data_IF_609243758474
#
_entry.id   IF_609243758474
#
_cell.length_a   1.000
_cell.length_b   1.000
_cell.length_c   1.000
_cell.angle_alpha   90.00
_cell.angle_beta   90.00
_cell.angle_gamma   90.00
#
_symmetry.space_group_name_H-M   'P 1'
#
loop_
_entity.id
_entity.type
_entity.pdbx_description
1 polymer ?
#
# COMPACT_ATOMS: atom_id res chain seq x y z
N UNK A 1 -8.41 3.26 17.03
CA UNK A 1 -9.46 2.77 16.50
C UNK A 1 -8.73 1.33 17.55
N UNK A 2 -10.49 0.64 17.72
CA UNK A 2 -9.54 -1.23 17.89
C UNK A 2 -9.77 -2.21 16.93
N UNK A 3 -10.33 -1.75 15.86
CA UNK A 3 -10.70 -2.95 14.79
C UNK A 3 -10.11 -1.90 13.59
N UNK A 4 -9.68 -2.64 12.23
CA UNK A 4 -9.47 -2.18 10.70
C UNK A 4 -10.14 -3.52 10.26
N UNK A 5 -10.35 -2.60 8.76
CA UNK A 5 -10.62 -3.55 7.50
C UNK A 5 -10.07 -3.06 6.49
N UNK A 6 -9.83 -3.89 5.30
CA UNK A 6 -9.73 -3.78 4.10
C UNK A 6 -10.57 -4.18 3.06
N UNK A 7 -11.01 -3.42 2.15
CA UNK A 7 -12.47 -4.06 1.45
C UNK A 7 -11.56 -4.30 0.48
N UNK A 8 -12.10 -5.49 -0.36
CA UNK A 8 -12.01 -6.02 -1.69
C UNK A 8 -12.84 -6.22 -2.32
N UNK A 9 -13.13 -5.56 -3.36
CA UNK A 9 -14.52 -5.02 -3.98
C UNK A 9 -13.84 -5.91 -5.61
N UNK A 10 -14.73 -7.42 -6.36
CA UNK A 10 -14.22 -8.46 -7.27
C UNK A 10 -14.22 -7.76 -8.00
N UNK A 11 -15.28 -6.76 -8.30
CA UNK A 11 -14.86 -5.91 -9.58
C UNK A 11 -13.59 -4.80 -10.26
N UNK A 12 -12.99 -5.16 -9.12
CA UNK A 12 -11.83 -3.97 -9.40
C UNK A 12 -10.67 -5.53 -9.83
N UNK A 13 -10.82 -6.82 -9.28
CA UNK A 13 -9.67 -7.64 -9.77
C UNK A 13 -10.41 -8.60 -10.40
N UNK A 14 -9.96 -8.88 -12.07
CA UNK A 14 -10.08 -9.99 -12.98
C UNK A 14 -10.07 -11.31 -12.37
N UNK A 15 -9.37 -11.60 -11.69
CA UNK A 15 -8.96 -13.01 -11.16
C UNK A 15 -9.49 -12.73 -9.67
N UNK A 16 -10.14 -12.38 -9.18
CA UNK A 16 -10.42 -12.64 -7.89
C UNK A 16 -10.82 -13.94 -7.45
N UNK A 17 -10.52 -14.24 -6.08
CA UNK A 17 -10.59 -15.93 -5.81
C UNK A 17 -10.25 -15.91 -4.61
N UNK A 18 -11.23 -16.26 -3.80
CA UNK A 18 -11.41 -15.93 -2.08
C UNK A 18 -9.86 -16.64 -1.58
N UNK A 19 -9.99 -18.06 -2.27
CA UNK A 19 -8.89 -19.07 -1.48
C UNK A 19 -7.55 -18.53 -1.73
N UNK A 20 -7.22 -17.59 -2.84
CA UNK A 20 -5.82 -16.69 -3.34
C UNK A 20 -5.76 -15.87 -2.26
N UNK A 21 -6.76 -15.07 -1.74
CA UNK A 21 -6.33 -14.24 0.02
C UNK A 21 -6.23 -14.76 0.68
N UNK A 22 -6.92 -16.43 1.26
CA UNK A 22 -6.66 -17.02 2.21
C UNK A 22 -5.23 -17.31 2.23
N UNK A 23 -4.57 -18.01 0.96
CA UNK A 23 -3.65 -18.31 0.80
C UNK A 23 -2.47 -17.41 1.45
N UNK A 24 -2.65 -16.64 0.75
CA UNK A 24 -1.75 -15.04 1.12
C UNK A 24 -2.15 -14.56 2.83
N UNK A 25 -3.02 -14.83 3.29
CA UNK A 25 -2.81 -14.32 4.47
C UNK A 25 -2.51 -15.05 5.85
N UNK A 26 -2.45 -16.66 5.23
CA UNK A 26 -1.69 -17.67 5.48
C UNK A 26 0.16 -17.30 5.25
N UNK A 27 0.49 -17.08 3.94
CA UNK A 27 1.56 -17.10 4.17
C UNK A 27 2.39 -15.67 4.58
N UNK A 28 1.99 -14.73 4.74
CA UNK A 28 2.92 -13.38 5.12
C UNK A 28 2.24 -13.49 6.73
N UNK A 29 1.03 -14.31 7.26
CA UNK A 29 0.68 -14.60 9.05
C UNK A 29 0.18 -13.54 9.17
N UNK A 30 -0.77 -12.88 8.03
CA UNK A 30 -1.65 -11.77 8.65
C UNK A 30 -2.84 -12.25 9.94
N UNK A 31 -3.19 -11.65 10.68
CA UNK A 31 -4.45 -12.04 11.28
C UNK A 31 -5.48 -11.45 11.31
N UNK A 32 -5.80 -11.15 9.71
CA UNK A 32 -6.97 -10.91 9.14
C UNK A 32 -7.92 -11.61 8.86
N UNK A 33 -8.65 -11.27 9.19
CA UNK A 33 -10.48 -12.36 9.38
C UNK A 33 -11.28 -11.98 8.12
N UNK A 34 -11.25 -13.03 6.92
CA UNK A 34 -11.84 -12.36 6.11
C UNK A 34 -13.33 -12.96 6.24
N UNK A 35 -14.32 -11.80 5.84
CA UNK A 35 -15.45 -12.24 6.06
C UNK A 35 -15.78 -11.37 4.29
N UNK A 36 -17.11 -12.11 3.75
CA UNK A 36 -18.08 -12.09 2.66
C UNK A 36 -18.48 -10.88 2.97
N UNK A 37 -18.43 -9.91 2.12
CA UNK A 37 -19.55 -8.30 1.38
C UNK A 37 -20.58 -9.11 0.89
N UNK A 38 -21.27 -7.82 0.83
CA UNK A 38 -22.95 -7.62 -0.06
C UNK A 38 -22.55 -8.46 -1.04
N UNK A 39 -21.45 -7.70 -1.67
CA UNK A 39 -20.92 -7.88 -2.93
C UNK A 39 -20.79 -8.71 -3.68
N UNK A 40 -20.29 -10.13 -2.88
CA UNK A 40 -19.19 -11.28 -2.76
C UNK A 40 -17.93 -11.27 -3.11
N UNK A 41 -17.49 -9.65 -2.58
CA UNK A 41 -15.85 -9.20 -2.07
C UNK A 41 -15.69 -10.61 -0.83
N UNK A 42 -14.44 -9.80 -0.23
CA UNK A 42 -14.27 -9.85 1.38
C UNK A 42 -13.88 -8.46 2.14
N UNK A 43 -14.46 -8.12 3.01
CA UNK A 43 -14.39 -7.21 4.30
C UNK A 43 -13.56 -7.72 5.04
N UNK A 44 -11.65 -7.80 4.92
CA UNK A 44 -10.91 -8.27 5.65
C UNK A 44 -10.35 -7.61 7.17
N UNK A 45 -10.88 -8.41 8.28
CA UNK A 45 -10.86 -7.27 9.79
C UNK A 45 -9.74 -7.95 10.29
N UNK A 46 -9.25 -6.83 10.90
CA UNK A 46 -7.44 -6.77 11.82
C UNK A 46 -8.17 -6.34 13.05
N UNK A 47 -8.46 -7.33 14.20
CA UNK A 47 -9.00 -6.63 15.40
C UNK A 47 -7.67 -6.28 16.47
N UNK A 48 -7.46 -5.41 17.38
CA UNK A 48 -6.55 -5.06 18.29
C UNK A 48 -7.24 -5.50 19.93
N UNK A 49 -6.33 -5.79 20.37
CA UNK A 49 -6.11 -6.16 22.03
C UNK A 49 -6.39 -4.36 22.95
N UNK A 50 -6.05 -3.88 22.06
CA UNK A 50 -5.87 -1.82 22.67
C UNK A 50 -6.43 -1.33 21.68
N UNK A 51 -6.78 -0.05 21.82
CA UNK A 51 -6.47 1.49 20.90
C UNK A 51 -5.89 1.72 20.47
N UNK A 52 -5.54 2.14 19.40
CA UNK A 52 -4.68 2.68 18.53
C UNK A 52 -4.89 4.28 18.02
N UNK A 53 -3.93 4.82 17.66
CA UNK A 53 -4.50 6.10 16.27
C UNK A 53 -4.73 5.67 15.34
N UNK A 54 -5.97 6.15 14.60
CA UNK A 54 -6.52 6.00 13.57
C UNK A 54 -5.68 5.85 12.19
N UNK A 55 -4.49 7.00 12.41
CA UNK A 55 -3.65 7.10 11.61
C UNK A 55 -2.90 5.78 11.24
N UNK A 56 -2.34 5.43 12.84
CA UNK A 56 -1.40 4.01 12.12
C UNK A 56 -1.80 2.66 11.73
N UNK A 57 -3.06 2.63 12.05
CA UNK A 57 -4.05 1.71 11.99
C UNK A 57 -3.87 1.57 10.07
N UNK A 58 -4.09 2.49 9.78
CA UNK A 58 -4.71 3.07 8.34
C UNK A 58 -3.09 2.68 7.83
N UNK A 59 -2.14 3.25 8.42
CA UNK A 59 -1.02 3.20 7.33
C UNK A 59 -0.57 1.76 7.74
N UNK A 60 -1.21 0.56 8.63
CA UNK A 60 -0.46 -0.40 8.86
C UNK A 60 -1.47 -1.37 7.86
N UNK A 61 -2.67 -1.40 7.52
CA UNK A 61 -3.46 -1.92 6.81
C UNK A 61 -2.96 -1.62 5.32
N UNK A 62 -2.99 -0.62 5.03
CA UNK A 62 -2.42 0.06 4.01
C UNK A 62 -0.96 -0.72 3.65
N UNK A 63 -0.07 -1.27 4.01
CA UNK A 63 1.13 -1.70 3.97
C UNK A 63 1.24 -3.55 3.54
N UNK A 64 -0.44 -3.92 3.88
CA UNK A 64 -0.27 -5.33 3.73
C UNK A 64 -1.29 -5.31 2.04
N UNK A 65 -1.79 -4.01 1.48
CA UNK A 65 -1.71 -4.23 0.01
C UNK A 65 -1.24 -4.81 -1.14
N UNK A 66 0.04 -4.31 -0.94
CA UNK A 66 1.21 -4.69 -1.89
C UNK A 66 1.32 -6.72 -2.01
N UNK A 67 1.45 -6.82 -0.39
CA UNK A 67 1.78 -8.45 -0.66
C UNK A 67 0.48 -9.62 -0.91
N UNK A 68 -0.52 -8.24 -1.33
CA UNK A 68 -1.95 -9.21 -1.08
C UNK A 68 -2.37 -8.85 -2.53
N UNK A 69 -1.38 -8.63 -3.62
CA UNK A 69 -1.57 -8.14 -4.88
C UNK A 69 -2.56 -7.22 -4.99
N UNK A 70 -3.25 -6.33 -4.35
CA UNK A 70 -4.34 -5.16 -4.01
C UNK A 70 -3.62 -3.61 -4.61
N UNK A 71 -4.22 -3.12 -4.96
CA UNK A 71 -3.85 -1.68 -5.60
C UNK A 71 -3.78 -1.22 -4.29
N UNK A 72 -2.67 0.20 -4.66
CA UNK A 72 -2.37 1.19 -3.23
C UNK A 72 -3.56 1.96 -2.73
N UNK A 73 -4.93 2.26 -3.70
CA UNK A 73 -5.73 2.87 -3.24
C UNK A 73 -6.75 2.14 -2.66
N UNK A 74 -6.77 0.47 -2.64
CA UNK A 74 -7.97 -0.30 -2.45
C UNK A 74 -8.29 0.67 -0.85
N UNK A 75 -9.82 0.20 -0.55
CA UNK A 75 -10.49 0.83 0.37
C UNK A 75 -9.44 0.53 1.84
N UNK A 76 -9.50 1.46 2.71
CA UNK A 76 -9.49 0.32 4.11
C UNK A 76 -10.09 1.42 4.99
N UNK A 77 -10.81 1.08 6.09
CA UNK A 77 -11.15 1.33 7.45
C UNK A 77 -10.36 1.55 8.56
N UNK A 78 -10.40 2.43 8.95
CA UNK A 78 -11.09 3.59 9.38
C UNK A 78 -10.66 4.20 7.88
N UNK A 79 -11.55 5.13 6.96
CA UNK A 79 -11.35 6.06 6.19
C UNK A 79 -10.48 7.37 6.89
N UNK A 80 -10.77 8.17 7.93
CA UNK A 80 -10.43 9.30 8.54
C UNK A 80 -9.68 8.94 9.35
N UNK A 81 -8.30 9.81 9.34
CA UNK A 81 -7.30 9.74 10.41
C UNK A 81 -7.82 10.31 11.75
N UNK A 82 -8.35 10.93 11.47
CA UNK A 82 -9.30 11.71 13.25
C UNK A 82 -10.61 12.08 12.62
N UNK A 83 -11.51 12.30 13.27
CA UNK A 83 -13.00 12.60 13.64
C UNK A 83 -12.82 14.23 13.63
N UNK A 84 -13.57 15.29 12.85
CA UNK A 84 -13.60 16.34 12.59
C UNK A 84 -14.88 16.93 13.57
N UNK A 85 -14.79 17.99 13.91
CA UNK A 85 -15.69 18.41 14.72
C UNK A 85 -16.78 19.33 13.81
N UNK A 86 -17.85 20.08 13.55
CA UNK A 86 -18.71 20.68 13.03
C UNK A 86 -18.74 21.91 13.64
N UNK A 87 -19.45 22.83 12.98
CA UNK A 87 -19.33 24.19 13.11
C UNK A 87 -20.05 24.65 14.50
N UNK A 88 -20.78 23.28 14.76
CA UNK A 88 -21.41 23.44 15.91
C UNK A 88 -20.71 22.62 17.48
N UNK A 89 -19.61 22.13 16.98
CA UNK A 89 -18.53 21.63 18.11
C UNK A 89 -19.15 19.77 18.16
N UNK A 90 -20.27 19.51 16.94
CA UNK A 90 -20.72 18.01 17.11
C UNK A 90 -19.68 17.20 16.64
N UNK A 91 -18.90 16.24 16.74
CA UNK A 91 -18.40 15.26 16.29
C UNK A 91 -18.98 14.94 15.34
N UNK A 92 -18.62 14.64 14.13
CA UNK A 92 -18.93 13.79 12.65
C UNK A 92 -18.76 12.57 12.68
N UNK A 93 -19.51 11.56 12.16
CA UNK A 93 -19.35 10.17 12.25
C UNK A 93 -18.35 10.14 11.10
N UNK A 94 -18.02 9.03 11.68
CA UNK A 94 -16.51 8.86 10.47
C UNK A 94 -17.52 7.76 9.23
N UNK A 95 -16.40 7.27 7.89
CA UNK A 95 -17.21 6.42 7.11
C UNK A 95 -17.61 5.45 7.97
N UNK A 96 -18.32 4.37 7.65
CA UNK A 96 -18.63 3.12 8.41
C UNK A 96 -19.04 1.77 7.50
N UNK A 97 -18.35 0.92 7.70
CA UNK A 97 -18.53 -0.26 7.13
C UNK A 97 -19.40 -1.25 7.34
N UNK A 98 -20.41 -2.08 6.22
CA UNK A 98 -21.17 -2.59 6.81
C UNK A 98 -21.24 -3.78 7.92
N UNK A 99 -22.34 -3.95 8.95
CA UNK A 99 -22.32 -4.58 9.93
C UNK A 99 -22.00 -6.28 9.39
N UNK A 100 -21.16 -6.47 9.73
CA UNK A 100 -20.95 -8.51 9.87
C UNK A 100 -22.39 -8.79 10.36
N UNK A 101 -22.91 -10.15 9.98
CA UNK A 101 -23.62 -10.91 10.49
C UNK A 101 -25.03 -10.24 10.44
N UNK A 102 -25.28 -8.92 9.87
CA UNK A 102 -26.62 -8.54 9.51
C UNK A 102 -27.42 -9.36 9.07
N UNK A 103 -29.13 -9.31 9.44
CA UNK A 103 -30.15 -10.13 8.94
C UNK A 103 -29.51 -12.08 9.84
N UNK A 104 -28.91 -11.99 10.79
CA UNK A 104 -28.33 -13.39 11.58
C UNK A 104 -28.92 -14.54 10.32
N UNK A 105 -29.42 -15.19 10.51
CA UNK A 105 -29.89 -16.99 9.55
C UNK A 105 -29.63 -16.67 8.34
N UNK A 106 -30.29 -15.53 7.89
CA UNK A 106 -30.19 -14.72 6.42
C UNK A 106 -29.24 -14.11 5.62
N UNK A 107 -28.10 -13.98 6.28
CA UNK A 107 -27.09 -13.47 6.14
C UNK A 107 -25.65 -14.11 4.83
N UNK A 108 -25.45 -13.14 4.05
CA UNK A 108 -24.53 -13.39 3.14
C UNK A 108 -23.15 -13.07 3.64
N UNK A 109 -23.07 -12.58 4.42
CA UNK A 109 -21.95 -11.56 5.09
C UNK A 109 -21.39 -12.40 6.30
N UNK A 110 -20.79 -13.29 6.33
CA UNK A 110 -20.22 -14.43 7.51
C UNK A 110 -18.78 -14.11 7.30
N UNK A 111 -18.18 -14.55 8.19
CA UNK A 111 -16.90 -15.19 7.99
C UNK A 111 -16.45 -16.49 7.62
N UNK A 112 -15.11 -16.57 7.41
CA UNK A 112 -15.04 -17.78 6.86
C UNK A 112 -13.67 -18.39 7.63
N UNK A 113 -13.12 -19.17 8.02
CA UNK A 113 -11.85 -19.56 8.09
C UNK A 113 -10.77 -20.16 7.01
N UNK A 114 -9.69 -20.57 7.44
CA UNK A 114 -8.49 -20.65 6.43
C UNK A 114 -8.56 -21.85 4.67
N UNK A 115 -9.50 -22.36 5.58
CA UNK A 115 -10.30 -23.71 4.51
C UNK A 115 -11.61 -22.70 3.21
N UNK A 116 -11.69 -22.10 3.63
CA UNK A 116 -13.46 -20.91 3.14
C UNK A 116 -14.50 -21.74 3.60
N UNK A 117 -14.66 -22.36 4.82
CA UNK A 117 -15.59 -23.16 5.78
C UNK A 117 -16.13 -21.63 6.38
N UNK A 118 -17.64 -21.47 6.12
CA UNK A 118 -18.41 -20.79 7.19
C UNK A 118 -18.37 -20.92 8.16
N UNK A 119 -18.19 -19.58 9.36
CA UNK A 119 -17.95 -19.35 10.53
C UNK A 119 -19.25 -18.88 10.97
N UNK A 120 -19.42 -19.53 12.03
CA UNK A 120 -20.89 -19.28 12.94
C UNK A 120 -20.63 -17.84 13.45
N UNK A 121 -21.61 -17.16 13.79
CA UNK A 121 -20.97 -15.73 15.13
C UNK A 121 -20.15 -16.52 16.08
N UNK A 122 -20.69 -17.32 16.63
CA UNK A 122 -19.55 -17.60 17.89
C UNK A 122 -18.19 -18.19 17.77
N UNK A 123 -18.36 -18.85 16.57
CA UNK A 123 -16.87 -19.18 16.44
C UNK A 123 -16.46 -17.69 15.49
N UNK A 124 -16.96 -17.13 14.75
CA UNK A 124 -16.64 -15.63 14.50
C UNK A 124 -15.60 -14.67 15.77
N UNK A 125 -16.32 -14.56 16.67
CA UNK A 125 -16.12 -13.68 17.57
C UNK A 125 -15.10 -14.13 18.49
N UNK A 126 -15.02 -15.82 18.87
CA UNK A 126 -13.92 -16.48 19.28
C UNK A 126 -12.43 -16.28 18.53
N UNK A 127 -12.31 -16.00 17.35
CA UNK A 127 -11.70 -16.09 16.37
C UNK A 127 -10.94 -14.81 16.33
N UNK A 128 -11.74 -13.81 16.43
CA UNK A 128 -12.11 -12.46 16.48
C UNK A 128 -10.83 -12.22 17.83
N UNK A 129 -11.53 -12.15 19.24
CA UNK A 129 -10.84 -12.23 20.39
C UNK A 129 -9.47 -13.22 20.11
N UNK A 130 -9.36 -14.04 19.84
CA UNK A 130 -7.94 -14.92 19.47
C UNK A 130 -7.04 -14.58 18.45
N UNK A 131 -7.45 -13.53 17.71
CA UNK A 131 -6.50 -12.95 16.86
C UNK A 131 -6.13 -11.70 17.16
N UNK A 132 -6.57 -11.23 18.01
CA UNK A 132 -6.41 -9.41 18.27
C UNK A 132 -4.84 -9.77 18.59
N UNK A 133 -3.97 -8.58 18.01
CA UNK A 133 -2.57 -8.28 18.26
C UNK A 133 -2.41 -6.83 18.69
N UNK A 134 -1.83 -6.70 19.78
CA UNK A 134 -1.15 -5.18 20.12
C UNK A 134 -0.31 -4.60 19.09
N UNK A 135 -0.29 -3.41 19.54
CA UNK A 135 0.84 -2.07 18.38
C UNK A 135 1.81 -2.72 18.15
N UNK A 136 2.87 -2.94 19.40
CA UNK A 136 4.33 -3.86 18.86
C UNK A 136 4.23 -4.78 18.70
N UNK A 137 3.36 -5.33 18.28
CA UNK A 137 2.95 -7.18 17.54
C UNK A 137 2.46 -6.52 16.24
N UNK A 138 2.01 -5.56 15.52
CA UNK A 138 1.19 -4.75 14.72
C UNK A 138 2.51 -4.23 13.88
N UNK A 139 3.20 -3.28 14.96
CA UNK A 139 4.52 -3.01 13.86
C UNK A 139 5.41 -3.69 13.69
N UNK A 140 5.95 -4.65 14.11
CA UNK A 140 6.57 -5.90 14.58
C UNK A 140 6.19 -6.43 12.65
N UNK A 141 4.79 -6.81 12.22
CA UNK A 141 4.13 -7.00 11.27
C UNK A 141 4.56 -6.25 10.48
N UNK A 142 4.33 -5.27 10.15
CA UNK A 142 4.59 -4.47 9.73
C UNK A 142 6.05 -4.32 8.87
N UNK A 143 6.87 -4.50 9.35
CA UNK A 143 8.47 -4.42 9.50
C UNK A 143 8.68 -5.89 8.90
N UNK A 144 8.25 -6.82 9.24
CA UNK A 144 8.38 -8.14 8.29
C UNK A 144 7.87 -8.28 7.04
N UNK A 145 6.61 -7.67 7.01
CA UNK A 145 6.05 -7.10 5.88
C UNK A 145 7.07 -6.50 4.86
N UNK A 146 7.11 -5.81 4.96
CA UNK A 146 8.20 -4.52 3.87
C UNK A 146 9.44 -5.54 4.23
N UNK A 147 10.06 -6.26 5.04
CA UNK A 147 11.69 -6.72 4.76
C UNK A 147 11.41 -7.82 4.01
N UNK A 148 10.01 -8.78 3.55
CA UNK A 148 10.27 -10.10 2.91
C UNK A 148 8.98 -9.14 1.18
N UNK A 149 8.97 -8.06 1.54
CA UNK A 149 8.99 -7.70 -0.27
C UNK A 149 10.41 -7.26 -0.64
N UNK A 150 10.80 -6.53 -0.05
CA UNK A 150 12.44 -5.72 -0.22
C UNK A 150 13.43 -6.73 -0.46
N UNK A 151 13.15 -8.52 -0.53
CA UNK A 151 14.20 -9.14 -0.53
C UNK A 151 14.63 -9.16 -1.99
N UNK A 152 15.93 -9.16 -2.10
CA UNK A 152 16.49 -9.13 -3.43
C UNK A 152 16.21 -7.49 -4.20
N UNK A 153 16.36 -6.58 -3.84
CA UNK A 153 15.91 -5.21 -4.27
C UNK A 153 17.46 -4.69 -3.96
N UNK A 154 18.00 -3.85 -5.09
CA UNK A 154 19.13 -3.29 -5.03
C UNK A 154 19.28 -2.03 -3.45
N UNK A 155 20.63 -2.47 -2.89
CA UNK A 155 20.83 -1.43 -1.91
C UNK A 155 20.98 -0.07 -1.85
N UNK A 156 20.83 0.53 -3.41
CA UNK A 156 21.20 1.88 -3.97
C UNK A 156 19.60 2.41 -3.05
N UNK A 157 18.69 1.97 -3.21
CA UNK A 157 17.39 1.84 -2.72
C UNK A 157 16.86 2.09 -1.79
N UNK A 158 18.05 1.84 -0.66
CA UNK A 158 17.74 1.21 1.00
C UNK A 158 16.77 2.45 1.60
N UNK A 159 17.25 3.64 1.23
CA UNK A 159 16.89 4.87 1.66
C UNK A 159 16.12 5.77 0.75
N UNK A 160 15.48 5.89 -0.60
CA UNK A 160 15.20 5.93 -1.42
C UNK A 160 13.47 5.48 -1.47
N UNK A 161 12.87 5.62 -2.36
CA UNK A 161 11.42 5.20 -2.93
C UNK A 161 11.50 3.66 -3.04
N UNK A 162 10.61 2.56 -2.07
CA UNK A 162 10.49 1.28 -2.16
C UNK A 162 10.18 1.04 -3.75
N UNK A 163 9.48 1.87 -4.48
CA UNK A 163 8.82 1.45 -5.76
C UNK A 163 9.76 1.62 -6.66
N UNK A 164 10.77 2.18 -6.45
CA UNK A 164 11.94 2.18 -7.59
C UNK A 164 12.36 0.95 -6.82
N UNK A 165 13.07 0.80 -5.99
CA UNK A 165 13.65 -0.74 -5.98
C UNK A 165 12.57 -2.13 -6.45
N UNK A 166 11.73 -2.12 -6.07
CA UNK A 166 10.77 -2.87 -6.88
C UNK A 166 10.74 -2.86 -8.21
N UNK A 167 10.98 -1.64 -9.09
CA UNK A 167 10.49 -1.76 -10.36
C UNK A 167 12.23 -2.43 -11.09
N UNK A 168 13.36 -2.38 -9.63
CA UNK A 168 14.57 -2.48 -10.75
C UNK A 168 15.28 -4.09 -10.36
N UNK A 169 14.12 -4.78 -9.68
CA UNK A 169 14.19 -6.20 -9.78
C UNK A 169 14.66 -7.00 -11.16
N UNK A 170 14.27 -6.60 -11.56
CA UNK A 170 13.88 -7.12 -13.20
C UNK A 170 13.96 -5.47 -14.53
N UNK A 171 14.91 -5.65 -15.22
CA UNK A 171 15.02 -4.86 -16.19
C UNK A 171 13.71 -4.37 -16.82
N UNK A 172 13.78 -2.81 -16.74
CA UNK A 172 11.75 -2.57 -17.66
C UNK A 172 12.32 -2.94 -19.16
N UNK A 173 11.34 -2.99 -19.35
CA UNK A 173 10.99 -3.17 -20.74
C UNK A 173 9.70 -1.97 -21.13
N UNK A 174 8.72 -1.72 -20.52
CA UNK A 174 7.41 -0.94 -20.53
C UNK A 174 7.64 -0.24 -19.50
N UNK A 175 7.23 1.38 -19.02
CA UNK A 175 6.79 2.69 -18.19
C UNK A 175 8.57 2.82 -18.00
N UNK A 176 9.40 2.61 -18.80
CA UNK A 176 10.99 3.36 -18.93
C UNK A 176 10.61 4.84 -18.49
N UNK A 177 10.56 5.56 -19.54
CA UNK A 177 10.36 7.06 -19.48
C UNK A 177 9.92 7.44 -17.93
N UNK A 178 8.42 6.53 -16.85
CA UNK A 178 8.62 7.06 -15.93
C UNK A 178 9.12 7.00 -14.80
N UNK A 179 9.93 5.01 -14.42
CA UNK A 179 10.66 4.96 -13.82
C UNK A 179 11.93 5.96 -14.13
N UNK A 180 12.47 6.32 -15.05
CA UNK A 180 13.81 6.73 -14.78
C UNK A 180 13.67 8.64 -14.77
N UNK A 181 12.08 8.87 -14.66
CA UNK A 181 11.90 10.05 -14.33
C UNK A 181 11.79 9.98 -12.90
N UNK A 182 10.97 9.48 -12.34
CA UNK A 182 10.91 9.08 -10.79
C UNK A 182 12.15 8.61 -10.10
N UNK A 183 13.20 7.97 -10.59
CA UNK A 183 14.54 7.57 -10.78
C UNK A 183 15.61 9.18 -10.47
N UNK A 184 15.49 10.14 -11.47
CA UNK A 184 16.22 11.53 -11.75
C UNK A 184 15.87 12.21 -10.12
N UNK A 185 14.52 12.27 -10.00
CA UNK A 185 14.09 12.72 -8.73
C UNK A 185 14.48 12.40 -7.60
N UNK A 186 14.46 10.70 -7.07
CA UNK A 186 15.23 10.37 -6.14
C UNK A 186 17.06 10.74 -6.45
N UNK A 187 17.50 10.69 -7.35
CA UNK A 187 19.01 10.87 -7.85
C UNK A 187 19.27 12.41 -7.29
N UNK A 188 18.72 13.10 -7.85
CA UNK A 188 18.95 14.38 -7.39
C UNK A 188 19.02 14.57 -6.24
N UNK A 189 17.99 14.40 -4.96
CA UNK A 189 17.79 14.29 -3.58
C UNK A 189 19.06 13.24 -3.35
N UNK A 190 19.62 12.40 -3.25
CA UNK A 190 20.71 11.65 -3.00
C UNK A 190 21.89 11.92 -3.36
N UNK A 191 22.43 12.18 -4.57
CA UNK A 191 23.53 12.43 -5.04
C UNK A 191 23.79 14.11 -5.60
N UNK A 192 22.92 14.75 -5.36
CA UNK A 192 23.17 16.25 -5.65
C UNK A 192 23.79 16.62 -6.93
N UNK A 193 24.64 17.28 -7.64
CA UNK A 193 25.47 17.45 -8.41
C UNK A 193 25.89 15.91 -9.49
N UNK A 194 25.98 15.08 -8.55
CA UNK A 194 26.26 14.06 -9.16
C UNK A 194 25.10 13.51 -10.42
N UNK A 195 23.89 13.64 -9.95
CA UNK A 195 22.79 12.96 -10.26
C UNK A 195 22.84 12.70 -11.85
N UNK A 196 22.98 13.51 -12.79
CA UNK A 196 23.62 12.56 -14.01
C UNK A 196 24.21 11.91 -14.31
N UNK A 197 25.44 11.51 -13.87
CA UNK A 197 25.77 10.41 -13.96
C UNK A 197 25.28 8.70 -13.53
N UNK A 198 24.86 9.27 -12.31
CA UNK A 198 23.85 8.33 -11.89
C UNK A 198 22.57 8.17 -12.61
N UNK A 199 21.61 8.76 -13.24
CA UNK A 199 20.51 8.73 -14.77
C UNK A 199 21.43 7.92 -15.75
N UNK A 200 22.44 8.44 -15.80
CA UNK A 200 23.54 7.26 -17.04
C UNK A 200 23.54 6.07 -17.04
N UNK A 201 24.14 5.69 -15.48
CA UNK A 201 24.34 4.27 -14.99
C UNK A 201 23.02 3.71 -15.14
N UNK A 202 21.65 4.34 -14.54
CA UNK A 202 20.31 3.68 -14.22
C UNK A 202 19.67 2.90 -15.84
N UNK A 203 20.16 3.81 -16.40
CA UNK A 203 19.53 4.09 -17.75
C UNK A 203 20.15 2.48 -18.58
N UNK A 204 21.30 1.65 -18.75
CA UNK A 204 21.81 0.84 -18.64
C UNK A 204 21.85 0.01 -17.55
N UNK A 205 21.50 -0.17 -16.11
CA UNK A 205 21.12 -0.85 -15.48
C UNK A 205 19.84 -1.37 -15.53
N UNK A 206 18.76 -0.63 -15.42
CA UNK A 206 17.48 -1.04 -15.19
C UNK A 206 16.70 -1.14 -16.62
N UNK A 207 17.24 -0.67 -17.55
CA UNK A 207 16.35 -0.48 -18.64
C UNK A 207 16.65 -1.49 -19.60
N UNK A 208 15.70 -2.61 -20.15
CA UNK A 208 16.39 -3.61 -21.31
C UNK A 208 16.50 -3.41 -22.25
N UNK A 209 15.80 -2.28 -22.88
CA UNK A 209 16.36 -1.24 -23.75
C UNK A 209 16.92 -0.47 -23.28
N UNK A 210 18.32 -0.10 -23.16
CA UNK A 210 18.53 1.57 -23.10
C UNK A 210 18.28 2.62 -24.20
N UNK A 211 17.98 3.57 -23.33
CA UNK A 211 18.13 5.07 -24.24
C UNK A 211 19.62 5.29 -24.71
N UNK A 212 19.02 5.68 -26.28
CA UNK A 212 20.58 5.85 -27.32
C UNK A 212 21.35 7.50 -26.35
N UNK A 213 22.35 7.89 -26.68
CA UNK A 213 23.30 8.59 -26.01
C UNK A 213 22.33 10.09 -26.21
N UNK A 214 21.97 9.91 -27.61
CA UNK A 214 20.67 11.35 -27.52
C UNK A 214 19.36 11.68 -26.69
N UNK A 215 19.08 10.93 -26.82
CA UNK A 215 17.40 10.45 -26.43
C UNK A 215 18.16 11.04 -24.63
N UNK A 216 19.27 10.22 -24.13
CA UNK A 216 19.40 10.70 -23.05
C UNK A 216 20.25 11.57 -22.71
N UNK A 217 20.84 12.27 -23.29
CA UNK A 217 21.49 13.79 -23.55
C UNK A 217 20.33 14.97 -23.25
N UNK A 218 19.23 14.44 -24.17
CA UNK A 218 18.32 15.47 -24.15
C UNK A 218 17.31 15.05 -23.23
N UNK A 219 16.77 14.28 -22.25
CA UNK A 219 16.49 14.11 -20.71
C UNK A 219 17.29 14.91 -19.83
N UNK A 220 18.35 14.83 -19.90
CA UNK A 220 18.95 14.90 -18.55
C UNK A 220 19.08 16.63 -18.86
N UNK A 221 19.27 17.36 -20.20
CA UNK A 221 19.16 18.43 -20.13
C UNK A 221 18.11 19.25 -19.76
N UNK A 222 16.62 18.43 -20.38
CA UNK A 222 15.89 19.00 -19.81
C UNK A 222 15.25 18.82 -18.12
N UNK A 223 15.97 18.11 -17.32
CA UNK A 223 15.51 17.61 -16.07
C UNK A 223 16.23 18.29 -15.50
N UNK A 224 17.73 19.25 -15.92
CA UNK A 224 18.53 20.16 -14.92
C UNK A 224 17.71 21.63 -14.94
N UNK A 225 16.21 21.97 -15.73
CA UNK A 225 15.30 22.85 -15.13
C UNK A 225 14.44 22.54 -14.07
N UNK A 226 14.21 21.07 -14.39
CA UNK A 226 12.75 20.41 -13.66
C UNK A 226 13.01 20.59 -12.11
N UNK A 227 12.33 20.80 -11.61
CA UNK A 227 11.69 21.08 -9.98
C UNK A 227 10.78 20.19 -9.49
N UNK A 228 9.97 19.74 -10.34
CA UNK A 228 9.08 18.86 -9.98
C UNK A 228 9.15 17.83 -9.08
N UNK A 229 8.55 16.68 -8.37
CA UNK A 229 8.49 16.10 -7.82
C UNK A 229 7.87 14.39 -8.05
N UNK A 230 8.28 13.36 -7.37
CA UNK A 230 7.49 11.89 -8.06
C UNK A 230 6.00 11.80 -8.22
N UNK A 231 6.11 11.20 -9.42
CA UNK A 231 4.76 10.73 -10.24
C UNK A 231 4.40 9.69 -9.73
N UNK A 232 3.62 9.55 -8.47
CA UNK A 232 3.84 8.17 -7.71
C UNK A 232 2.21 7.57 -8.48
N UNK A 233 1.10 8.28 -9.23
CA UNK A 233 -0.22 7.81 -9.63
C UNK A 233 0.10 7.26 -10.86
N UNK A 234 1.04 6.53 -11.47
CA UNK A 234 0.67 5.84 -12.92
C UNK A 234 1.83 5.09 -12.52
N UNK A 235 1.41 3.80 -13.28
CA UNK A 235 2.84 2.42 -13.15
C UNK A 235 3.70 2.79 -14.18
N UNK A 236 5.26 2.09 -13.77
CA UNK A 236 4.80 1.40 -12.73
C UNK A 236 5.43 1.33 -11.36
N UNK A 237 5.45 2.64 -10.98
CA UNK A 237 5.20 3.34 -10.18
C UNK A 237 4.52 2.56 -8.86
N UNK A 238 3.41 3.52 -9.36
CA UNK A 238 1.67 3.51 -8.71
C UNK A 238 1.91 1.89 -7.83
N UNK A 239 1.52 0.64 -8.57
CA UNK A 239 1.42 -0.33 -8.52
C UNK A 239 2.43 -1.17 -7.29
N UNK A 240 3.37 -0.27 -7.23
CA UNK A 240 4.78 -1.30 -6.43
C UNK A 240 4.69 0.27 -5.11
N UNK A 241 3.75 0.88 -4.91
CA UNK A 241 3.75 2.01 -4.12
C UNK A 241 3.91 1.54 -2.26
N UNK A 242 4.18 1.93 -1.69
CA UNK A 242 4.49 1.50 -0.07
C UNK A 242 4.73 2.86 0.61
N UNK A 243 3.87 3.61 0.38
CA UNK A 243 3.40 4.87 0.59
C UNK A 243 4.35 5.49 2.24
N UNK A 244 3.96 4.63 3.02
CA UNK A 244 4.04 5.06 4.69
C UNK A 244 5.76 4.41 4.44
N UNK A 245 6.05 3.41 4.02
CA UNK A 245 7.81 3.06 4.09
C UNK A 245 8.74 4.27 3.57
N UNK A 246 8.08 4.62 2.17
CA UNK A 246 8.26 5.67 1.49
C UNK A 246 8.87 7.34 2.08
N UNK A 247 7.32 7.66 3.00
CA UNK A 247 7.66 8.98 3.65
C UNK A 247 8.93 8.90 4.88
N UNK A 248 8.94 7.36 5.41
CA UNK A 248 10.22 7.10 6.30
C UNK A 248 11.26 7.34 5.75
N UNK A 249 11.53 7.50 5.05
CA UNK A 249 12.95 7.35 4.16
C UNK A 249 13.44 8.47 3.71
N UNK A 250 14.71 8.96 4.66
CA UNK A 250 15.79 10.03 3.99
C UNK A 250 15.10 10.63 2.25
N UNK A 251 15.44 9.72 1.22
CA UNK A 251 15.33 10.41 0.02
C UNK A 251 14.25 10.13 -0.84
N UNK A 252 12.90 9.49 0.33
CA UNK A 252 11.88 9.07 -0.46
C UNK A 252 10.91 10.48 -0.60
N UNK A 253 9.78 10.13 -0.44
CA UNK A 253 8.64 11.34 -0.24
C UNK A 253 8.30 11.77 0.28
N UNK A 254 8.29 12.75 0.97
CA UNK A 254 8.20 13.77 2.62
C UNK A 254 6.49 13.68 2.43
N UNK A 255 5.58 14.02 3.24
CA UNK A 255 4.35 13.92 3.05
C UNK A 255 4.26 15.75 3.05
N UNK A 256 5.27 16.83 3.36
CA UNK A 256 4.99 17.92 3.26
C UNK A 256 5.42 18.01 1.59
N UNK A 257 6.16 17.35 0.91
CA UNK A 257 6.26 17.61 -0.65
C UNK A 257 4.69 17.33 -1.38
N UNK A 258 3.54 17.77 -0.58
CA UNK A 258 2.70 17.66 -1.35
C UNK A 258 2.13 18.64 -2.96
N UNK A 259 2.80 17.79 -3.31
CA UNK A 259 2.05 18.06 -4.63
C UNK A 259 1.89 17.17 -5.52
N UNK A 260 0.54 17.35 -5.89
CA UNK A 260 -0.36 16.49 -6.75
C UNK A 260 -0.57 14.42 -6.49
N UNK A 261 -1.50 14.65 -5.17
CA UNK A 261 -2.66 14.24 -4.79
C UNK A 261 -3.45 15.16 -4.71
N UNK A 262 -4.21 15.31 -6.01
CA UNK A 262 -5.65 15.82 -5.51
C UNK A 262 -6.50 15.19 -4.10
N UNK A 263 -6.52 15.79 -3.15
CA UNK A 263 -7.24 15.31 -1.80
C UNK A 263 -8.60 14.78 -2.81
N UNK A 264 -8.91 13.90 -2.49
CA UNK A 264 -10.22 13.31 -2.53
C UNK A 264 -10.88 13.34 -1.52
N UNK A 265 -11.44 14.74 -1.16
CA UNK A 265 -12.20 15.18 -0.68
C UNK A 265 -13.65 15.29 -1.57
N UNK A 266 -14.51 14.05 -1.38
CA UNK A 266 -15.68 14.63 -1.57
C UNK A 266 -16.46 13.03 -1.61
#
# INVERSE_FOLDING_TARGET
>A
AQFGCIDIDPKNYSTFKIQNYLALFQQYKLPLIPMLSKSGGLHCYLFLSEPIPAVDLISALKSFLLPLGLDPDTEVFPKQKELKEDDKGEIKPGNFINLPYYNNGQTNRYAVDKDNNKLDIQKFLQTAEQNKIGKKELDTLVEQTYKNILVGTNEEFDDGPPCLALCSKRKLDDGRDRFMYNYMVFAKKKYKDKWPDHVANANYNYLETPWDKSKLDSKITAWKKDTAGHTCYEDPIHSKCMRSLCYSRPFGVKSDSITMFPDITD
#
